data_IF_740973142208
#
_entry.id   IF_740973142208
#
_cell.length_a   1.000
_cell.length_b   1.000
_cell.length_c   1.000
_cell.angle_alpha   90.00
_cell.angle_beta   90.00
_cell.angle_gamma   90.00
#
_symmetry.space_group_name_H-M   'P 1'
#
loop_
_entity.id
_entity.type
_entity.pdbx_description
1 polymer ?
#
# COMPACT_ATOMS: atom_id res chain seq x y z
N UNK A 1 3.88 11.92 10.76
CA UNK A 1 3.76 10.53 11.07
C UNK A 1 3.85 9.72 12.34
N UNK A 2 2.60 10.02 12.58
CA UNK A 2 2.55 9.24 14.28
C UNK A 2 1.18 8.59 14.49
N UNK A 3 0.81 7.62 13.55
CA UNK A 3 -0.07 6.58 13.64
C UNK A 3 0.20 5.25 14.37
N UNK A 4 1.62 4.96 13.61
CA UNK A 4 2.20 4.26 14.73
C UNK A 4 2.88 4.36 16.06
N UNK A 5 3.07 5.30 16.64
CA UNK A 5 3.74 5.39 17.08
C UNK A 5 3.63 4.91 18.94
N UNK A 6 4.02 4.67 19.60
CA UNK A 6 4.04 3.58 20.75
C UNK A 6 3.14 2.37 20.37
N UNK A 7 2.62 2.06 19.14
CA UNK A 7 2.47 0.65 18.94
C UNK A 7 3.77 -0.83 18.62
N UNK A 8 3.17 -1.78 19.23
CA UNK A 8 3.71 -2.78 18.61
C UNK A 8 3.54 -3.35 16.99
N UNK A 9 4.51 -3.55 16.32
CA UNK A 9 4.10 -4.48 15.08
C UNK A 9 4.72 -5.94 14.83
N UNK A 10 4.25 -6.31 14.77
CA UNK A 10 4.47 -7.72 13.91
C UNK A 10 4.72 -7.82 12.62
N UNK A 11 5.54 -8.41 12.27
CA UNK A 11 6.10 -8.41 10.71
C UNK A 11 5.97 -9.74 10.40
N UNK A 12 5.05 -10.45 9.24
CA UNK A 12 5.29 -11.35 9.29
C UNK A 12 6.29 -12.03 7.65
N UNK A 13 7.39 -12.55 7.88
CA UNK A 13 7.97 -12.60 6.52
C UNK A 13 9.46 -11.47 6.28
N UNK A 14 10.66 -11.72 6.33
CA UNK A 14 11.41 -10.73 5.95
C UNK A 14 12.48 -11.16 4.70
N UNK A 15 11.93 -10.65 4.01
CA UNK A 15 11.98 -10.12 2.52
C UNK A 15 12.02 -8.73 2.60
N UNK A 16 11.97 -8.15 1.32
CA UNK A 16 11.90 -6.73 0.63
C UNK A 16 10.57 -6.33 1.17
N UNK A 17 9.67 -6.69 0.99
CA UNK A 17 8.60 -6.06 1.49
C UNK A 17 8.74 -6.23 2.99
N UNK A 18 9.34 -6.94 3.57
CA UNK A 18 9.16 -6.95 4.79
C UNK A 18 10.04 -5.99 5.73
N UNK A 19 11.26 -6.48 5.16
CA UNK A 19 12.31 -5.02 5.35
C UNK A 19 11.88 -3.42 5.13
N UNK A 20 11.04 -3.66 4.10
CA UNK A 20 10.61 -1.63 3.90
C UNK A 20 9.08 -1.63 4.92
N UNK A 21 8.66 -2.70 5.19
CA UNK A 21 7.76 -2.26 6.45
C UNK A 21 8.08 -2.48 7.72
N UNK A 22 9.76 -3.23 7.86
CA UNK A 22 9.92 -2.74 9.12
C UNK A 22 10.51 -1.32 9.45
N UNK A 23 11.54 -0.55 8.23
CA UNK A 23 12.08 0.48 8.53
C UNK A 23 10.98 1.93 8.53
N UNK A 24 9.89 1.36 7.46
CA UNK A 24 8.72 2.39 7.40
C UNK A 24 8.26 2.59 9.67
N UNK A 25 7.85 1.09 10.08
CA UNK A 25 7.12 1.32 10.86
C UNK A 25 8.39 1.63 12.42
N UNK A 26 9.39 1.70 12.07
CA UNK A 26 10.32 2.24 12.90
C UNK A 26 10.03 3.58 12.98
N UNK A 27 10.38 3.88 11.51
CA UNK A 27 10.25 5.54 11.12
C UNK A 27 9.03 6.07 11.84
N UNK A 28 8.18 5.53 11.88
CA UNK A 28 6.64 6.02 12.44
C UNK A 28 6.83 5.80 13.70
N UNK A 29 7.85 5.28 14.66
CA UNK A 29 8.51 4.79 16.09
C UNK A 29 7.62 4.02 16.82
N UNK A 30 6.97 2.79 15.92
CA UNK A 30 6.69 1.09 16.50
C UNK A 30 7.79 0.53 16.97
N UNK A 31 7.76 0.00 18.02
CA UNK A 31 7.96 -0.80 18.11
C UNK A 31 7.95 -2.34 17.05
N UNK A 32 9.07 -2.64 16.47
CA UNK A 32 9.22 -3.57 15.41
C UNK A 32 9.43 -5.20 16.20
N UNK A 33 8.64 -6.51 15.88
CA UNK A 33 8.92 -7.67 15.78
C UNK A 33 9.04 -8.06 14.68
N UNK A 34 10.10 -8.90 14.74
CA UNK A 34 10.18 -9.55 12.78
C UNK A 34 9.99 -11.43 13.32
N UNK A 35 9.02 -11.69 12.54
CA UNK A 35 9.09 -13.04 12.48
C UNK A 35 8.87 -13.98 10.81
N UNK A 36 10.43 -14.75 10.81
CA UNK A 36 10.28 -15.38 9.38
C UNK A 36 10.49 -16.89 9.38
N UNK A 37 9.87 -17.82 8.53
CA UNK A 37 10.21 -19.21 9.14
C UNK A 37 11.18 -19.90 8.21
N UNK A 38 12.26 -18.85 8.03
CA UNK A 38 13.42 -19.49 7.87
C UNK A 38 14.57 -19.17 8.79
N UNK A 39 15.71 -19.65 8.73
CA UNK A 39 16.58 -19.74 9.58
C UNK A 39 17.66 -18.35 9.67
N UNK A 40 17.61 -18.33 8.15
CA UNK A 40 18.45 -17.12 7.45
C UNK A 40 17.59 -16.21 6.60
N UNK A 41 17.07 -15.37 6.63
CA UNK A 41 15.92 -14.93 5.84
C UNK A 41 17.04 -13.90 5.36
N UNK A 42 16.35 -13.36 4.14
CA UNK A 42 17.73 -12.75 3.37
C UNK A 42 17.83 -11.32 3.58
N UNK A 43 16.85 -10.64 4.44
CA UNK A 43 17.25 -9.43 4.82
C UNK A 43 17.47 -9.45 6.41
N UNK A 44 17.69 -10.26 6.91
CA UNK A 44 18.17 -10.37 8.46
C UNK A 44 19.34 -9.38 8.49
N UNK A 45 20.63 -9.23 8.16
CA UNK A 45 21.87 -8.37 7.93
C UNK A 45 21.37 -7.38 7.89
N UNK A 46 20.38 -6.61 6.97
CA UNK A 46 19.88 -5.27 6.66
C UNK A 46 19.60 -4.93 7.74
N UNK A 47 18.04 -5.84 8.06
CA UNK A 47 17.30 -5.41 9.13
C UNK A 47 18.09 -4.90 10.59
N UNK A 48 19.33 -5.86 10.90
CA UNK A 48 19.99 -4.98 12.07
C UNK A 48 20.53 -4.17 11.82
N UNK A 49 20.89 -3.60 10.31
CA UNK A 49 21.62 -2.38 10.40
C UNK A 49 20.33 -1.06 10.45
N UNK A 50 19.72 -1.25 9.82
CA UNK A 50 18.59 -0.18 9.53
C UNK A 50 17.45 0.00 10.29
N UNK A 51 17.25 -1.25 11.11
CA UNK A 51 16.74 -1.46 12.37
C UNK A 51 16.72 -2.12 13.27
N UNK A 52 18.18 -1.44 14.65
CA UNK A 52 18.49 -1.92 15.45
C UNK A 52 17.48 -2.28 16.32
N UNK A 53 16.78 -2.12 16.65
CA UNK A 53 15.92 -1.92 18.26
C UNK A 53 15.05 -3.05 17.40
N UNK A 54 14.69 -3.63 16.09
CA UNK A 54 13.82 -4.59 15.82
C UNK A 54 14.29 -6.22 16.81
N UNK A 55 13.59 -6.67 16.90
CA UNK A 55 13.22 -8.19 17.40
C UNK A 55 13.55 -9.26 16.31
N UNK A 56 14.36 -10.04 15.66
CA UNK A 56 13.77 -11.14 14.84
C UNK A 56 13.85 -12.37 15.43
N UNK A 57 12.35 -13.46 15.36
CA UNK A 57 12.07 -14.23 15.46
C UNK A 57 12.52 -15.50 14.74
N UNK A 58 12.33 -16.55 15.01
CA UNK A 58 11.92 -18.04 13.82
C UNK A 58 10.93 -18.42 14.30
N UNK A 59 10.42 -18.93 13.15
CA UNK A 59 8.84 -19.55 13.10
C UNK A 59 7.69 -18.23 13.49
N UNK A 60 6.97 -19.15 12.83
CA UNK A 60 5.72 -18.40 13.19
C UNK A 60 4.64 -18.58 14.69
N UNK A 61 4.92 -18.20 15.52
CA UNK A 61 4.02 -19.01 16.59
C UNK A 61 3.19 -17.98 17.33
N UNK A 62 2.33 -18.61 17.71
CA UNK A 62 0.84 -17.42 17.73
C UNK A 62 1.37 -16.73 19.37
N UNK A 63 2.03 -17.06 20.11
CA UNK A 63 3.03 -16.93 21.55
C UNK A 63 3.52 -15.16 20.42
N UNK A 64 4.13 -14.87 19.55
CA UNK A 64 4.46 -13.88 19.26
C UNK A 64 3.61 -12.70 19.06
N UNK A 65 1.89 -12.99 19.58
CA UNK A 65 0.87 -12.09 18.81
C UNK A 65 1.01 -11.37 20.79
N UNK A 66 1.62 -11.71 21.67
CA UNK A 66 1.44 -10.77 22.38
C UNK A 66 1.86 -9.59 22.87
N UNK A 67 0.68 -9.05 23.46
CA UNK A 67 1.39 -7.16 23.21
C UNK A 67 1.16 -6.68 21.89
N UNK A 68 0.91 -7.49 20.63
CA UNK A 68 1.10 -6.76 19.71
C UNK A 68 -0.23 -6.04 18.92
N UNK A 69 0.01 -4.88 18.62
CA UNK A 69 -1.22 -3.74 18.06
C UNK A 69 -1.56 -4.47 16.88
N UNK A 70 -0.80 -4.25 15.63
CA UNK A 70 -0.87 -4.63 14.23
C UNK A 70 -0.04 -6.07 13.76
N UNK A 71 -0.64 -6.82 13.28
CA UNK A 71 0.29 -7.49 12.41
C UNK A 71 0.94 -7.09 11.20
N UNK A 72 1.43 -7.17 10.05
CA UNK A 72 2.44 -7.14 8.70
C UNK A 72 2.36 -8.00 8.33
N UNK A 73 1.65 -8.21 7.56
CA UNK A 73 2.28 -10.10 6.17
C UNK A 73 2.69 -9.36 4.58
N UNK A 74 4.16 -10.02 4.92
CA UNK A 74 4.67 -10.16 3.39
C UNK A 74 3.53 -10.73 1.94
N UNK A 75 3.97 -9.91 1.29
CA UNK A 75 3.06 -11.43 0.17
C UNK A 75 3.32 -12.57 -0.28
N UNK A 76 4.83 -12.73 0.25
CA UNK A 76 5.34 -14.09 -0.25
C UNK A 76 4.77 -14.93 0.48
N UNK A 77 4.57 -15.03 1.55
CA UNK A 77 3.63 -15.69 2.73
C UNK A 77 2.43 -16.17 2.59
N UNK A 78 1.88 -17.52 2.12
CA UNK A 78 0.64 -18.23 1.71
C UNK A 78 -0.05 -18.31 2.89
N UNK A 79 -1.15 -17.47 2.61
CA UNK A 79 -1.81 -17.55 4.05
C UNK A 79 -3.10 -18.28 4.29
N UNK A 80 -2.91 -19.69 3.81
CA UNK A 80 -3.32 -21.37 3.95
C UNK A 80 -2.06 -22.03 3.95
N UNK A 81 -1.02 -21.54 4.54
CA UNK A 81 0.30 -22.57 5.29
C UNK A 81 0.18 -22.29 6.86
N UNK A 82 0.14 -23.56 6.91
CA UNK A 82 -0.11 -23.82 8.52
C UNK A 82 0.07 -23.08 9.52
N UNK A 83 1.31 -22.86 9.51
CA UNK A 83 1.79 -21.77 10.55
C UNK A 83 1.29 -20.32 10.56
N UNK A 84 0.82 -19.65 9.89
CA UNK A 84 0.55 -19.23 9.04
C UNK A 84 -1.17 -18.45 9.28
N UNK A 85 -1.60 -19.59 8.22
CA UNK A 85 -3.19 -19.81 8.88
C UNK A 85 -3.67 -19.72 10.33
N UNK A 86 -2.35 -20.29 11.15
CA UNK A 86 -3.00 -20.22 12.45
C UNK A 86 -2.42 -19.24 13.41
N UNK A 87 -1.36 -18.55 12.58
CA UNK A 87 -1.21 -17.04 13.41
C UNK A 87 -2.82 -15.75 13.52
N UNK A 88 -2.51 -16.05 11.98
CA UNK A 88 -3.75 -15.36 11.57
C UNK A 88 -5.23 -15.31 11.73
N UNK A 89 -5.67 -16.69 12.22
CA UNK A 89 -6.51 -16.98 12.91
C UNK A 89 -6.53 -16.58 14.23
N UNK A 90 -5.22 -16.74 15.30
CA UNK A 90 -5.61 -16.41 16.73
C UNK A 90 -4.97 -14.63 16.10
N UNK A 91 -4.97 -14.05 15.83
CA UNK A 91 -4.76 -12.53 15.30
C UNK A 91 -6.14 -12.02 15.61
N UNK A 92 -6.83 -12.63 14.19
CA UNK A 92 -8.22 -12.44 14.50
C UNK A 92 -9.51 -12.60 15.33
N UNK A 93 -9.36 -13.49 16.23
CA UNK A 93 -9.54 -14.18 17.58
C UNK A 93 -9.16 -13.23 18.70
N UNK A 94 -7.92 -12.73 18.98
CA UNK A 94 -7.40 -11.47 19.00
C UNK A 94 -7.64 -9.69 18.72
N UNK A 95 -8.98 -9.63 18.04
CA UNK A 95 -8.89 -8.46 17.35
C UNK A 95 -7.77 -7.86 16.86
N UNK A 96 -6.54 -8.48 16.70
CA UNK A 96 -5.32 -7.76 16.17
C UNK A 96 -5.96 -7.91 14.40
N UNK A 97 -5.56 -6.16 14.40
CA UNK A 97 -5.72 -5.99 12.51
C UNK A 97 -4.47 -6.82 12.13
N UNK A 98 -4.23 -7.50 10.80
CA UNK A 98 -3.58 -7.99 9.73
C UNK A 98 -3.70 -6.93 8.53
N UNK A 99 -2.66 -6.79 8.19
CA UNK A 99 -2.60 -5.41 6.89
C UNK A 99 -0.78 -6.12 6.05
N UNK A 100 -1.11 -6.01 4.76
CA UNK A 100 0.31 -5.96 3.88
C UNK A 100 0.66 -4.27 3.73
N UNK A 101 1.46 -4.11 2.68
CA UNK A 101 2.60 -3.18 2.14
C UNK A 101 1.59 -2.45 1.32
N UNK A 102 0.55 -2.42 1.15
CA UNK A 102 0.11 -1.88 -0.11
C UNK A 102 -1.20 -0.67 1.05
N UNK A 103 -1.64 -1.37 2.26
CA UNK A 103 -2.51 -0.89 3.02
C UNK A 103 -1.77 0.28 4.15
N UNK A 104 -0.33 -0.09 4.33
CA UNK A 104 0.57 1.17 5.57
C UNK A 104 0.97 2.35 4.27
N UNK A 105 1.19 1.86 2.99
CA UNK A 105 1.57 2.95 2.22
C UNK A 105 0.60 4.09 2.07
N UNK A 106 -0.91 3.50 2.16
CA UNK A 106 -1.89 4.19 1.63
C UNK A 106 -2.23 4.80 3.00
N UNK A 107 -2.14 4.25 4.14
CA UNK A 107 -2.25 5.02 5.45
C UNK A 107 -0.77 6.04 5.66
N UNK A 108 0.49 5.80 4.96
CA UNK A 108 1.34 6.58 5.00
C UNK A 108 0.59 7.97 4.63
N UNK A 109 0.36 7.82 3.08
CA UNK A 109 0.26 9.09 1.86
C UNK A 109 -0.94 9.62 3.00
N UNK A 110 -1.65 9.31 3.30
CA UNK A 110 -3.05 9.80 4.23
C UNK A 110 -2.22 10.91 5.40
N UNK A 111 -1.45 10.36 6.07
CA UNK A 111 -0.59 10.91 7.06
C UNK A 111 0.11 11.89 6.82
N UNK A 112 1.04 11.35 5.52
CA UNK A 112 1.89 12.71 4.43
C UNK A 112 1.26 13.80 4.30
N UNK A 113 -0.03 13.74 3.65
CA UNK A 113 -0.79 14.76 3.45
C UNK A 113 -1.08 15.84 4.50
N UNK A 114 -1.64 15.43 5.64
CA UNK A 114 -1.68 15.81 6.61
C UNK A 114 -0.96 16.43 7.81
N UNK A 115 0.26 15.90 7.71
CA UNK A 115 1.72 16.46 8.42
C UNK A 115 2.31 17.55 7.86
N UNK A 116 2.71 16.72 6.34
CA UNK A 116 3.66 17.30 5.44
C UNK A 116 3.57 18.02 4.15
N UNK A 117 2.08 18.36 3.81
CA UNK A 117 1.51 18.84 2.56
C UNK A 117 2.26 18.22 1.47
N UNK A 118 2.35 16.59 1.57
CA UNK A 118 3.40 15.69 0.79
C UNK A 118 1.72 14.93 0.18
N UNK A 119 1.51 15.02 -0.85
CA UNK A 119 0.47 14.68 -1.84
C UNK A 119 0.60 14.00 -3.63
N UNK A 120 1.80 13.22 -3.34
CA UNK A 120 1.79 12.69 -4.72
C UNK A 120 0.83 12.16 -5.63
N UNK A 121 0.92 12.06 -6.80
CA UNK A 121 -0.11 11.52 -7.68
C UNK A 121 0.41 10.28 -7.51
N UNK A 122 -0.41 9.04 -7.79
CA UNK A 122 -0.78 7.46 -7.56
C UNK A 122 -1.44 6.91 -9.08
N UNK A 123 -0.75 6.59 -9.69
CA UNK A 123 -1.29 5.73 -10.62
C UNK A 123 -1.69 4.51 -10.70
N UNK A 124 -2.16 3.41 -10.44
CA UNK A 124 -1.99 2.10 -10.01
C UNK A 124 -2.60 1.14 -11.52
N UNK A 125 -1.79 0.36 -11.75
CA UNK A 125 -1.92 -0.55 -12.79
C UNK A 125 -1.78 -1.87 -12.19
N UNK A 126 -3.12 -2.32 -12.86
CA UNK A 126 -2.85 -3.93 -12.46
C UNK A 126 -3.44 -4.88 -14.00
N UNK A 127 -3.82 -6.03 -14.14
CA UNK A 127 -4.16 -6.65 -14.83
C UNK A 127 -3.47 -8.36 -14.96
N UNK A 128 -4.27 -8.98 -15.49
CA UNK A 128 -3.76 -10.43 -15.77
C UNK A 128 -1.97 -10.59 -16.72
N UNK A 129 -2.24 -9.52 -18.13
CA UNK A 129 -0.59 -9.86 -18.97
C UNK A 129 -0.26 -7.98 -19.15
N UNK A 130 0.73 -7.57 -19.39
CA UNK A 130 1.40 -6.50 -19.34
C UNK A 130 1.57 -5.11 -18.80
N UNK A 131 1.15 -5.91 -17.29
CA UNK A 131 1.39 -4.45 -16.26
C UNK A 131 2.97 -4.16 -16.06
N UNK A 132 3.69 -4.85 -16.15
CA UNK A 132 5.39 -3.97 -16.24
C UNK A 132 5.48 -3.41 -17.60
N UNK A 133 5.07 -3.72 -18.86
CA UNK A 133 5.38 -2.91 -20.08
C UNK A 133 4.64 -1.73 -19.50
N UNK A 134 3.24 -1.76 -19.44
CA UNK A 134 2.48 -0.31 -19.16
C UNK A 134 3.00 0.35 -18.45
N UNK A 135 3.60 -0.31 -16.95
CA UNK A 135 4.22 0.97 -15.52
C UNK A 135 5.09 1.60 -16.29
N UNK A 136 5.96 0.59 -16.55
CA UNK A 136 7.36 1.42 -17.29
C UNK A 136 7.43 2.08 -18.44
N UNK A 137 6.41 2.14 -19.18
CA UNK A 137 5.75 2.78 -20.31
C UNK A 137 5.36 4.43 -19.96
N UNK A 138 4.59 4.28 -18.54
CA UNK A 138 3.60 5.43 -18.43
C UNK A 138 4.66 5.90 -17.30
N UNK A 139 5.67 5.41 -16.78
CA UNK A 139 6.98 5.91 -16.49
C UNK A 139 7.39 6.69 -16.99
N UNK A 140 7.98 5.90 -17.98
CA UNK A 140 9.06 7.15 -19.05
C UNK A 140 7.75 7.96 -19.67
N UNK A 141 6.70 8.29 -20.06
CA UNK A 141 6.21 9.24 -20.46
C UNK A 141 5.99 10.13 -19.69
N UNK A 142 5.46 10.25 -18.26
CA UNK A 142 5.55 10.56 -17.33
C UNK A 142 6.59 11.86 -17.04
N UNK A 143 7.76 11.05 -17.06
CA UNK A 143 9.07 11.70 -16.56
C UNK A 143 9.31 12.34 -18.39
N UNK A 144 9.58 12.23 -19.18
CA UNK A 144 9.41 13.14 -20.28
C UNK A 144 8.64 14.04 -20.21
N UNK A 145 7.36 14.30 -19.68
CA UNK A 145 6.30 15.83 -19.11
C UNK A 145 7.29 16.26 -17.96
N UNK A 146 8.07 16.02 -17.63
CA UNK A 146 9.35 16.37 -16.55
C UNK A 146 8.91 16.78 -15.38
N UNK A 147 8.11 15.56 -14.98
CA UNK A 147 7.60 15.03 -13.99
C UNK A 147 9.15 13.96 -13.13
N UNK A 148 8.90 13.91 -11.70
CA UNK A 148 9.51 12.95 -10.60
C UNK A 148 9.03 11.97 -10.92
N UNK A 149 9.57 10.48 -10.81
CA UNK A 149 8.29 9.96 -10.97
C UNK A 149 8.77 8.52 -10.24
N UNK A 150 8.33 8.17 -8.90
CA UNK A 150 8.81 6.85 -8.15
C UNK A 150 8.34 5.92 -8.66
N UNK A 151 9.01 4.46 -9.32
CA UNK A 151 8.69 3.25 -9.62
C UNK A 151 8.03 2.43 -8.91
N UNK A 152 7.30 2.00 -8.18
CA UNK A 152 7.12 0.69 -7.36
C UNK A 152 6.19 -0.32 -7.43
N UNK A 153 6.06 -1.26 -6.35
CA UNK A 153 5.63 -2.64 -6.55
C UNK A 153 6.04 -3.88 -6.64
N UNK A 154 5.55 -4.71 -7.46
CA UNK A 154 5.94 -6.50 -7.87
C UNK A 154 7.21 -6.26 -8.38
N UNK A 155 7.48 -5.13 -9.20
CA UNK A 155 8.56 -5.34 -10.16
C UNK A 155 9.11 -4.08 -9.62
N UNK A 156 10.44 -4.07 -9.27
CA UNK A 156 11.37 -2.68 -8.82
C UNK A 156 11.45 -2.53 -7.02
N UNK A 157 11.81 -1.54 -6.78
CA UNK A 157 11.72 -1.19 -5.11
C UNK A 157 10.01 -1.28 -5.20
N UNK A 158 10.35 -1.83 -3.10
CA UNK A 158 8.78 -1.85 -2.61
C UNK A 158 8.27 -0.30 -2.50
N UNK A 159 6.84 -0.29 -2.76
CA UNK A 159 6.07 0.94 -2.10
C UNK A 159 6.77 1.83 -1.06
N UNK A 160 6.76 1.32 0.00
CA UNK A 160 7.43 1.99 0.84
C UNK A 160 9.37 2.68 1.14
N UNK A 161 9.76 1.71 0.58
CA UNK A 161 11.04 2.03 0.21
C UNK A 161 10.89 3.30 -0.72
N UNK A 162 10.22 3.32 -1.60
CA UNK A 162 10.11 4.14 -2.88
C UNK A 162 9.61 5.67 -1.93
N UNK A 163 8.24 5.61 -1.64
CA UNK A 163 8.43 6.15 -0.34
C UNK A 163 9.37 6.79 0.05
N UNK A 164 10.17 6.14 0.92
CA UNK A 164 11.09 6.48 2.01
C UNK A 164 12.17 7.51 1.41
N UNK A 165 12.57 7.24 0.03
CA UNK A 165 13.70 7.53 -0.67
C UNK A 165 12.90 9.24 -1.29
N UNK A 166 12.00 9.05 -2.33
CA UNK A 166 10.99 10.31 -2.41
C UNK A 166 10.91 11.25 -1.59
N UNK A 167 10.87 11.09 0.39
CA UNK A 167 10.24 12.14 1.10
C UNK A 167 11.85 12.45 1.33
N UNK A 168 13.52 11.89 1.32
CA UNK A 168 14.69 11.95 1.53
C UNK A 168 14.85 13.08 0.23
N UNK A 169 14.57 13.10 -0.88
CA UNK A 169 14.66 13.92 -1.87
C UNK A 169 13.89 15.89 -1.90
N UNK A 170 12.26 15.52 -0.99
CA UNK A 170 12.12 16.60 -0.84
C UNK A 170 12.70 17.33 -0.02
N UNK A 171 12.62 18.99 -0.65
CA UNK A 171 13.22 20.03 0.39
C UNK A 171 13.17 20.07 1.34
N UNK A 172 13.69 20.53 2.61
CA UNK A 172 12.73 20.49 3.93
C UNK A 172 12.17 22.06 3.86
N UNK A 173 10.75 21.57 4.41
CA UNK A 173 9.91 22.57 4.55
C UNK A 173 10.72 23.92 5.21
N UNK A 174 10.92 25.12 4.26
CA UNK A 174 11.20 26.26 4.76
C UNK A 174 10.02 26.55 5.92
N UNK A 175 10.65 26.87 6.57
CA UNK A 175 10.01 26.77 8.09
C UNK A 175 9.60 28.47 7.09
N UNK A 176 8.33 28.49 7.08
CA UNK A 176 7.63 30.03 6.51
C UNK A 176 7.49 31.18 7.92
N UNK A 177 8.63 31.75 7.89
CA UNK A 177 9.03 33.02 9.08
C UNK A 177 7.67 33.51 9.39
N UNK A 178 7.02 32.95 10.34
CA UNK A 178 5.57 33.38 10.78
C UNK A 178 5.36 34.75 11.24
N UNK A 179 6.95 35.55 11.05
CA UNK A 179 7.00 37.11 11.28
C UNK A 179 6.69 37.84 10.13
N UNK A 180 6.31 37.22 8.74
CA UNK A 180 5.84 38.40 7.94
C UNK A 180 4.24 38.46 7.98
N UNK A 181 4.16 39.76 8.33
CA UNK A 181 3.04 40.35 8.44
C UNK A 181 2.51 40.41 6.96
N UNK A 182 1.01 39.97 6.93
CA UNK A 182 0.14 39.79 5.80
C UNK A 182 0.19 41.05 5.24
N UNK A 183 0.93 41.38 3.92
CA UNK A 183 0.93 42.54 3.07
C UNK A 183 -0.46 43.18 2.55
N UNK A 184 -0.73 43.54 3.50
CA UNK A 184 -2.05 44.20 2.85
C UNK A 184 -2.22 44.40 1.34
N UNK A 185 -2.76 43.63 0.55
CA UNK A 185 -3.17 43.83 -0.92
C UNK A 185 -4.30 44.86 -0.58
N UNK A 186 -4.06 45.96 -1.60
CA UNK A 186 -5.19 46.79 -1.43
C UNK A 186 -6.11 46.57 -2.34
N UNK A 187 -7.50 46.56 -1.48
CA UNK A 187 -8.28 45.79 -1.95
C UNK A 187 -8.79 46.78 -3.28
N UNK A 188 -9.71 45.66 -3.97
CA UNK A 188 -9.87 46.44 -5.58
C UNK A 188 -11.40 47.12 -4.94
N UNK A 189 -10.82 48.70 -5.63
CA UNK A 189 -12.55 49.92 -5.40
C UNK A 189 -12.96 48.94 -6.25
N UNK A 190 -14.45 48.61 -5.90
CA UNK A 190 -15.44 47.83 -6.04
C UNK A 190 -16.85 49.33 -5.80
N UNK A 191 -16.09 49.52 -7.03
CA UNK A 191 -17.68 50.90 -7.44
C UNK A 191 -18.92 50.02 -7.64
N UNK A 192 -19.92 50.03 -6.84
CA UNK A 192 -21.20 49.71 -6.45
C UNK A 192 -22.17 49.77 -7.64
N UNK A 193 -21.78 50.44 -8.75
CA UNK A 193 -22.73 50.41 -10.05
C UNK A 193 -22.76 49.51 -10.95
N UNK A 194 -22.38 48.28 -10.56
CA UNK A 194 -22.43 46.98 -11.95
C UNK A 194 -23.02 45.92 -10.88
N UNK A 195 -24.11 46.27 -10.52
CA UNK A 195 -24.75 45.00 -10.13
C UNK A 195 -25.78 44.21 -10.96
N UNK A 196 -25.27 43.41 -12.11
CA UNK A 196 -26.87 43.26 -12.48
C UNK A 196 -27.20 41.68 -11.73
N UNK A 197 -28.56 41.88 -11.44
CA UNK A 197 -29.38 40.92 -10.70
C UNK A 197 -29.36 39.65 -11.83
N UNK A 198 -28.66 38.39 -11.57
CA UNK A 198 -28.23 37.24 -12.54
C UNK A 198 -29.35 36.63 -12.02
N UNK A 199 -30.76 36.04 -12.60
CA UNK A 199 -31.69 35.12 -12.07
C UNK A 199 -31.37 33.83 -11.30
N UNK A 200 -31.89 33.42 -10.28
CA UNK A 200 -31.95 31.97 -9.53
C UNK A 200 -31.42 30.71 -10.56
N UNK A 201 -30.24 29.87 -10.04
CA UNK A 201 -30.29 29.12 -10.67
C UNK A 201 -30.83 28.19 -9.63
N UNK A 202 -31.88 27.25 -10.45
CA UNK A 202 -32.54 26.00 -9.89
C UNK A 202 -31.39 24.96 -9.56
N UNK A 203 -31.29 24.80 -8.15
CA UNK A 203 -30.91 23.31 -7.51
C UNK A 203 -31.31 22.15 -8.47
N UNK A 204 -29.93 21.50 -9.03
CA UNK A 204 -29.85 20.29 -9.90
C UNK A 204 -30.08 19.43 -9.12
N UNK A 205 -30.80 18.18 -9.05
CA UNK A 205 -30.66 17.13 -7.66
C UNK A 205 -29.93 16.16 -7.82
N UNK A 206 -28.77 16.13 -7.27
CA UNK A 206 -27.84 14.90 -7.23
C UNK A 206 -28.63 13.70 -6.95
N UNK A 207 -28.68 13.53 -8.01
CA UNK A 207 -29.16 11.72 -8.25
C UNK A 207 -28.70 11.24 -9.35
N UNK A 208 -28.13 9.82 -9.07
CA UNK A 208 -27.77 8.90 -10.20
C UNK A 208 -25.82 9.19 -10.38
N UNK A 209 -25.47 7.99 -9.56
CA UNK A 209 -23.85 7.44 -10.05
C UNK A 209 -23.68 6.47 -8.66
N UNK A 210 -24.74 5.61 -8.37
CA UNK A 210 -24.45 4.58 -7.65
C UNK A 210 -24.70 3.08 -8.05
N UNK A 211 -25.24 2.72 -9.00
CA UNK A 211 -26.07 1.69 -9.10
C UNK A 211 -25.46 0.73 -10.14
N UNK A 212 -24.55 1.73 -11.32
CA UNK A 212 -23.89 0.83 -12.23
C UNK A 212 -22.69 0.20 -12.01
N UNK A 213 -21.99 0.44 -11.08
CA UNK A 213 -21.17 -0.28 -11.20
C UNK A 213 -20.92 -1.86 -9.81
N UNK A 214 -22.05 -2.10 -9.33
CA UNK A 214 -21.82 -3.49 -8.63
C UNK A 214 -22.33 -4.36 -9.59
N UNK A 215 -23.55 -3.93 -10.44
CA UNK A 215 -24.12 -4.98 -11.95
C UNK A 215 -22.75 -5.22 -12.65
N UNK A 216 -21.58 -5.09 -13.01
CA UNK A 216 -20.41 -4.90 -13.86
C UNK A 216 -19.57 -6.27 -13.02
N UNK A 217 -19.41 -6.12 -11.87
CA UNK A 217 -18.72 -7.00 -11.09
C UNK A 217 -19.33 -8.13 -10.61
N UNK A 218 -21.01 -8.67 -10.49
CA UNK A 218 -21.59 -9.94 -10.34
C UNK A 218 -21.33 -10.41 -11.75
N UNK A 219 -21.60 -10.04 -12.98
CA UNK A 219 -21.48 -10.64 -14.71
C UNK A 219 -20.00 -11.42 -14.23
N UNK A 220 -18.80 -10.39 -13.81
CA UNK A 220 -17.68 -10.94 -14.49
C UNK A 220 -17.10 -12.06 -13.26
N UNK A 221 -17.65 -12.54 -12.64
CA UNK A 221 -17.56 -13.62 -11.50
C UNK A 221 -18.32 -14.78 -12.14
N UNK A 222 -19.32 -14.63 -12.73
CA UNK A 222 -19.92 -15.54 -13.11
C UNK A 222 -19.36 -16.62 -14.20
N UNK A 223 -19.30 -15.67 -15.21
CA UNK A 223 -18.17 -15.98 -16.41
C UNK A 223 -16.98 -17.01 -15.98
N UNK A 224 -15.68 -15.99 -14.95
CA UNK A 224 -15.09 -16.97 -14.71
C UNK A 224 -15.29 -19.19 -13.87
N UNK A 225 -16.23 -18.73 -13.32
CA UNK A 225 -16.61 -20.20 -13.12
C UNK A 225 -16.95 -21.06 -13.61
N UNK A 226 -18.04 -20.62 -14.85
CA UNK A 226 -17.91 -21.58 -16.07
C UNK A 226 -16.90 -21.95 -16.95
N UNK A 227 -15.75 -20.85 -17.34
CA UNK A 227 -14.70 -21.59 -17.92
C UNK A 227 -13.44 -22.71 -17.16
N UNK A 228 -13.87 -22.81 -15.90
CA UNK A 228 -13.09 -23.80 -15.45
C UNK A 228 -13.53 -25.41 -15.33
N UNK A 229 -14.60 -25.08 -15.68
CA UNK A 229 -15.65 -26.45 -15.57
C UNK A 229 -15.27 -27.34 -17.05
N UNK A 230 -14.74 -26.98 -18.38
CA UNK A 230 -14.90 -27.60 -19.30
C UNK A 230 -13.32 -27.83 -20.11
N UNK A 231 -12.34 -28.51 -19.20
CA UNK A 231 -11.00 -28.66 -19.77
C UNK A 231 -10.38 -30.29 -18.96
N UNK A 232 -10.85 -31.72 -20.29
CA UNK A 232 -10.37 -32.24 -20.00
C UNK A 232 -9.81 -33.68 -18.93
N UNK A 233 -10.65 -34.54 -18.82
CA UNK A 233 -10.36 -36.11 -18.62
C UNK A 233 -8.92 -36.53 -19.80
N UNK A 234 -7.84 -37.05 -19.45
CA UNK A 234 -6.69 -37.81 -20.18
C UNK A 234 -7.24 -39.11 -20.28
N UNK A 235 -7.97 -39.65 -21.29
CA UNK A 235 -7.67 -40.84 -21.77
C UNK A 235 -6.82 -42.07 -21.25
N UNK A 236 -6.88 -43.29 -20.51
CA UNK A 236 -6.21 -44.18 -20.62
C UNK A 236 -6.17 -45.00 -21.92
N UNK A 237 -4.96 -45.20 -22.44
CA UNK A 237 -4.87 -46.38 -23.31
C UNK A 237 -3.53 -47.05 -22.73
N UNK A 238 -4.64 -47.92 -22.31
CA UNK A 238 -3.89 -49.74 -22.10
C UNK A 238 -3.26 -50.23 -23.58
N UNK A 239 -1.66 -50.71 -23.21
CA UNK A 239 -1.31 -51.99 -24.56
C UNK A 239 0.36 -51.43 -24.62
N UNK A 240 1.06 -52.65 -24.28
CA UNK A 240 1.61 -53.95 -24.70
C UNK A 240 2.39 -53.73 -24.07
N UNK A 241 2.99 -55.65 -23.96
CA UNK A 241 3.52 -56.18 -23.59
C UNK A 241 5.28 -56.62 -24.03
N UNK A 242 5.71 -57.11 -23.52
CA UNK A 242 7.28 -57.75 -23.43
C UNK A 242 7.65 -58.03 -24.59
N UNK A 243 9.06 -58.80 -25.13
CA UNK A 243 9.75 -59.37 -24.50
C UNK A 243 10.90 -59.06 -23.85
#
# INVERSE_FOLDING_TARGET
>A
MHYLRDLTVLILGLGDSGLAMARWSARCGAQVRVADTREQPPQAATLAQDVPTATLHHGLEVALLDGVNLVLKSPGLMPNAPDVAALLEAAAERGIPVRGELSLFATALVDLKADLRYAPKVLAITGTNGKTTTTSLTAQLVERCGKRVGLAGNIGPTLLDTLRIALEQEPEPELSDESREPEQLPLPNLDASTYVAGEPVTEASDEVVAGEVEASVEQATEQSVEAEAGAAEPALTEDAEAP
#
